data_IF_778988845974
#
_entry.id   IF_778988845974
#
_cell.length_a   1.000
_cell.length_b   1.000
_cell.length_c   1.000
_cell.angle_alpha   90.00
_cell.angle_beta   90.00
_cell.angle_gamma   90.00
#
_symmetry.space_group_name_H-M   'P 1'
#
loop_
_entity.id
_entity.type
_entity.pdbx_description
1 polymer ?
#
# COMPACT_ATOMS: atom_id res chain seq x y z
N UNK A 1 -1.94 -4.98 11.92
CA UNK A 1 -1.28 -4.65 10.74
C UNK A 1 -1.57 -2.90 11.35
N UNK A 2 -0.38 -2.18 10.68
CA UNK A 2 -0.39 -0.80 10.78
C UNK A 2 -0.14 -0.08 9.16
N UNK A 3 -0.86 0.73 8.93
CA UNK A 3 -0.58 1.79 7.57
C UNK A 3 0.58 2.93 7.58
N UNK A 4 0.98 2.72 6.65
CA UNK A 4 2.31 3.46 6.89
C UNK A 4 1.62 5.24 7.12
N UNK A 5 1.00 5.32 6.45
CA UNK A 5 -0.16 7.14 6.76
C UNK A 5 -1.06 6.85 8.62
N UNK A 6 0.01 6.76 8.88
CA UNK A 6 -0.67 6.62 10.30
C UNK A 6 -1.56 7.64 10.84
N UNK A 7 -1.78 8.85 10.57
CA UNK A 7 -2.87 9.98 10.67
C UNK A 7 -4.28 9.33 10.19
N UNK A 8 -4.29 8.98 8.77
CA UNK A 8 -5.55 8.25 7.87
C UNK A 8 -5.44 6.81 8.01
N UNK A 9 -4.96 6.41 8.74
CA UNK A 9 -4.75 4.43 8.33
C UNK A 9 -6.11 4.09 9.59
N UNK A 10 -6.73 3.94 8.86
CA UNK A 10 -8.25 2.63 9.90
C UNK A 10 -7.39 1.34 9.81
N UNK A 11 -6.75 1.29 11.01
CA UNK A 11 -5.73 -0.51 10.93
C UNK A 11 -6.35 -1.17 11.88
N UNK A 12 -5.27 -2.06 12.34
CA UNK A 12 -5.77 -2.88 13.41
C UNK A 12 -5.73 -2.22 15.24
N UNK A 13 -5.19 -0.96 15.36
CA UNK A 13 -5.39 0.32 16.46
C UNK A 13 -6.94 0.31 16.28
N UNK A 14 -7.58 0.43 15.50
CA UNK A 14 -9.41 0.30 15.76
C UNK A 14 -10.39 -0.80 15.75
N UNK A 15 -9.78 -1.64 14.58
CA UNK A 15 -10.54 -2.96 14.63
C UNK A 15 -9.81 -4.41 15.29
N UNK A 16 -8.57 -4.28 15.76
CA UNK A 16 -8.09 -5.42 16.66
C UNK A 16 -6.99 -5.94 15.00
N UNK A 17 -6.86 -7.75 16.07
CA UNK A 17 -5.95 -8.82 15.36
C UNK A 17 -6.08 -8.94 13.89
N UNK A 18 -6.17 -8.93 12.98
CA UNK A 18 -6.33 -9.58 11.39
C UNK A 18 -6.48 -11.08 11.81
N UNK A 19 -7.21 -12.01 11.39
CA UNK A 19 -7.36 -13.52 11.62
C UNK A 19 -6.11 -13.88 10.11
N UNK A 20 -5.34 -14.99 10.29
CA UNK A 20 -4.73 -15.58 9.63
C UNK A 20 -4.87 -15.54 7.97
N UNK A 21 -6.36 -16.77 8.15
CA UNK A 21 -7.14 -16.80 6.60
C UNK A 21 -7.16 -16.07 5.72
N UNK A 22 -7.42 -14.42 6.38
CA UNK A 22 -7.35 -13.28 5.45
C UNK A 22 -6.31 -12.26 4.72
N UNK A 23 -5.25 -13.43 5.25
CA UNK A 23 -3.90 -13.12 4.63
C UNK A 23 -3.84 -13.92 3.02
N UNK A 24 -3.69 -12.85 1.99
CA UNK A 24 -3.81 -13.49 0.70
C UNK A 24 -2.45 -13.32 0.63
N UNK A 25 -1.33 -12.63 0.56
CA UNK A 25 0.29 -12.40 0.09
C UNK A 25 0.91 -11.01 0.61
N UNK A 26 1.83 -11.15 0.43
CA UNK A 26 2.62 -9.85 0.32
C UNK A 26 3.16 -9.09 -0.91
N UNK A 27 3.02 -7.72 -1.03
CA UNK A 27 3.07 -6.32 -2.02
C UNK A 27 4.67 -6.34 -2.39
N UNK A 28 4.84 -6.70 -3.65
CA UNK A 28 6.13 -7.12 -3.96
C UNK A 28 6.98 -5.54 -5.20
N UNK A 29 6.53 -5.13 -5.74
CA UNK A 29 6.53 -4.09 -6.88
C UNK A 29 5.45 -3.38 -7.23
N UNK A 30 5.75 -2.19 -7.76
CA UNK A 30 4.71 -1.37 -8.38
C UNK A 30 4.78 -1.45 -9.75
N UNK A 31 3.76 -2.12 -10.18
CA UNK A 31 3.54 -2.23 -11.66
C UNK A 31 3.45 -0.70 -12.80
N UNK A 32 2.20 0.12 -11.91
CA UNK A 32 1.94 1.46 -12.29
C UNK A 32 1.71 2.57 -11.30
N UNK A 33 2.05 3.41 -11.64
CA UNK A 33 1.98 4.74 -10.83
C UNK A 33 1.66 5.76 -12.00
N UNK A 34 0.01 6.23 -11.62
CA UNK A 34 -0.11 7.88 -12.14
C UNK A 34 -0.67 8.84 -11.14
N UNK A 35 0.00 10.06 -11.40
CA UNK A 35 -0.43 10.82 -10.75
C UNK A 35 -1.97 11.69 -11.18
N UNK A 36 -2.05 11.86 -9.95
CA UNK A 36 -3.87 12.08 -9.81
C UNK A 36 -4.46 13.80 -9.95
N UNK A 37 -3.49 14.34 -10.21
CA UNK A 37 -3.75 15.74 -10.75
C UNK A 37 -3.17 16.34 -12.04
N UNK A 38 -2.28 15.80 -12.32
CA UNK A 38 -1.41 16.29 -13.57
C UNK A 38 -1.52 15.17 -14.61
N UNK A 39 -1.95 13.85 -14.32
CA UNK A 39 -2.48 12.67 -15.31
C UNK A 39 -1.13 11.70 -16.03
N UNK A 40 0.26 12.58 -15.29
CA UNK A 40 0.91 11.60 -15.61
C UNK A 40 1.51 10.74 -15.18
N UNK A 41 2.22 10.21 -16.06
CA UNK A 41 2.68 8.88 -15.76
C UNK A 41 4.48 8.92 -13.97
N UNK A 42 4.23 8.52 -13.41
CA UNK A 42 5.07 8.34 -12.48
C UNK A 42 6.57 7.20 -12.61
N UNK A 43 6.98 7.36 -14.09
CA UNK A 43 8.14 6.28 -14.28
C UNK A 43 9.23 6.00 -12.94
N UNK A 44 9.34 6.78 -12.39
CA UNK A 44 10.34 6.80 -11.21
C UNK A 44 9.55 5.88 -10.34
N UNK A 45 8.80 5.27 -10.03
CA UNK A 45 7.92 4.58 -9.24
C UNK A 45 7.71 2.70 -9.84
N UNK A 46 7.88 3.05 -11.26
CA UNK A 46 7.43 1.56 -11.89
C UNK A 46 8.27 0.46 -11.73
N UNK A 47 8.49 -0.76 -11.42
CA UNK A 47 9.39 -1.91 -11.11
C UNK A 47 10.14 -1.39 -9.71
N UNK A 48 9.70 -0.25 -8.94
CA UNK A 48 10.35 -0.21 -7.61
C UNK A 48 9.70 -1.37 -6.56
N UNK A 49 11.00 -2.02 -6.02
CA UNK A 49 10.78 -3.05 -5.20
C UNK A 49 9.88 -2.75 -4.02
N UNK A 50 9.27 -3.09 -3.32
CA UNK A 50 8.61 -2.97 -1.88
C UNK A 50 9.49 -3.73 -0.77
N UNK A 51 9.45 -2.87 0.30
CA UNK A 51 10.41 -3.43 1.07
C UNK A 51 9.64 -3.92 2.13
#
# INVERSE_FOLDING_TARGET
MGGDKVENSQDSRYWGLLPDDLIVGKASRVWKSKDPVSEKIRWNRILMKLE
#
